data_IF_872766521322
#
_entry.id   IF_872766521322
#
_cell.length_a   1.000
_cell.length_b   1.000
_cell.length_c   1.000
_cell.angle_alpha   90.00
_cell.angle_beta   90.00
_cell.angle_gamma   90.00
#
_symmetry.space_group_name_H-M   'P 1'
#
loop_
_entity.id
_entity.type
_entity.pdbx_description
1 polymer ?
#
# COMPACT_ATOMS: atom_id res chain seq x y z
N UNK A 1 9.54 17.07 -7.67
CA UNK A 1 10.19 16.15 -6.35
C UNK A 1 11.15 16.99 -5.49
N UNK A 2 10.61 17.37 -4.57
CA UNK A 2 11.62 18.08 -3.82
C UNK A 2 13.07 17.73 -3.25
N UNK A 3 13.55 18.52 -2.69
CA UNK A 3 15.07 18.53 -2.02
C UNK A 3 14.86 17.10 -1.04
N UNK A 4 13.74 17.62 0.04
CA UNK A 4 13.38 16.31 0.82
C UNK A 4 12.93 14.92 0.64
N UNK A 5 12.43 14.75 -0.83
CA UNK A 5 12.06 13.27 -1.47
C UNK A 5 13.45 12.83 -2.16
N UNK A 6 14.08 13.70 -2.80
CA UNK A 6 15.45 13.43 -3.17
C UNK A 6 16.21 12.89 -2.19
N UNK A 7 16.44 13.72 -0.80
CA UNK A 7 17.44 13.28 0.29
C UNK A 7 16.75 11.94 0.83
N UNK A 8 15.61 11.48 1.24
CA UNK A 8 15.25 10.38 1.64
C UNK A 8 15.38 9.25 0.92
N UNK A 9 14.98 9.39 -0.21
CA UNK A 9 15.36 8.50 -1.63
C UNK A 9 16.26 8.72 -2.42
N UNK A 10 17.52 9.29 -1.65
CA UNK A 10 19.08 9.10 -2.69
C UNK A 10 19.32 7.88 -2.46
N UNK A 11 19.34 6.87 -2.03
CA UNK A 11 19.40 4.98 -1.61
C UNK A 11 18.97 4.74 -3.19
N UNK A 12 17.74 5.25 -3.42
CA UNK A 12 16.92 4.08 -4.11
C UNK A 12 17.67 4.70 -5.86
N UNK A 13 18.14 5.95 -5.82
CA UNK A 13 18.62 6.33 -6.86
C UNK A 13 20.13 6.11 -7.05
N UNK A 14 20.20 6.02 -6.27
CA UNK A 14 21.83 4.94 -6.62
C UNK A 14 21.84 3.94 -6.73
N UNK A 15 21.17 2.84 -6.45
CA UNK A 15 20.80 1.36 -7.07
C UNK A 15 19.75 1.39 -8.34
N UNK A 16 18.86 1.99 -8.14
CA UNK A 16 18.27 2.07 -9.53
C UNK A 16 17.91 3.14 -10.31
N UNK A 17 19.09 4.24 -10.48
CA UNK A 17 19.28 5.19 -11.11
C UNK A 17 18.05 6.44 -11.14
N UNK A 18 18.73 7.56 -11.62
CA UNK A 18 17.57 8.52 -11.21
C UNK A 18 16.44 8.49 -11.68
N UNK A 19 16.13 8.15 -13.03
CA UNK A 19 15.19 7.48 -13.72
C UNK A 19 14.37 6.39 -13.25
N UNK A 20 14.66 6.15 -12.84
CA UNK A 20 13.65 4.70 -11.84
C UNK A 20 13.07 5.51 -10.81
N UNK A 21 13.77 6.34 -10.26
CA UNK A 21 13.06 6.95 -9.08
C UNK A 21 12.19 8.19 -9.28
N UNK A 22 12.44 9.06 -10.82
CA UNK A 22 11.45 9.69 -11.23
C UNK A 22 9.88 9.07 -11.36
N UNK A 23 10.45 7.63 -12.04
CA UNK A 23 9.08 6.35 -12.41
C UNK A 23 8.53 5.91 -11.46
N UNK A 24 9.24 6.27 -10.40
CA UNK A 24 8.47 5.36 -8.71
C UNK A 24 7.81 6.48 -8.28
N UNK A 25 8.53 7.68 -8.12
CA UNK A 25 7.45 9.01 -7.59
C UNK A 25 6.24 9.68 -8.48
N UNK A 26 5.87 9.07 -9.57
CA UNK A 26 4.61 8.75 -10.44
C UNK A 26 3.99 8.13 -10.02
N UNK A 27 4.54 6.79 -9.73
CA UNK A 27 3.62 5.26 -10.03
C UNK A 27 2.63 5.26 -8.90
N UNK A 28 1.41 4.58 -9.25
CA UNK A 28 -0.04 4.61 -8.24
C UNK A 28 0.18 2.96 -8.22
N UNK A 29 0.33 2.63 -7.29
CA UNK A 29 0.30 1.05 -6.96
C UNK A 29 -0.75 0.38 -5.87
N UNK A 30 -1.98 0.00 -6.41
CA UNK A 30 -2.91 -1.07 -5.63
C UNK A 30 -2.53 -1.93 -4.91
N UNK A 31 -2.59 -1.63 -3.50
CA UNK A 31 -2.44 -3.12 -2.75
C UNK A 31 -3.95 -3.46 -1.90
N UNK A 32 -4.37 -5.04 -2.68
CA UNK A 32 -5.54 -5.25 -2.28
C UNK A 32 -5.46 -6.86 -1.03
N UNK A 33 -5.91 -6.34 0.07
CA UNK A 33 -5.38 -6.92 1.47
C UNK A 33 -4.31 -6.88 2.04
N UNK A 34 -4.54 -6.02 3.22
CA UNK A 34 -3.36 -5.28 4.21
C UNK A 34 -2.60 -6.48 5.63
N UNK A 35 -2.75 -7.68 4.68
CA UNK A 35 -2.63 -8.58 6.09
C UNK A 35 -1.16 -8.74 5.98
N UNK A 36 -0.78 -9.73 6.29
CA UNK A 36 0.23 -10.72 6.64
C UNK A 36 1.31 -10.26 5.29
N UNK A 37 0.71 -10.27 4.58
CA UNK A 37 1.62 -9.70 3.00
C UNK A 37 1.55 -8.32 2.75
N UNK A 38 0.38 -7.88 2.48
CA UNK A 38 0.48 -6.64 1.82
C UNK A 38 0.96 -5.38 2.58
N UNK A 39 0.52 -5.54 4.05
CA UNK A 39 1.37 -4.78 4.92
C UNK A 39 2.75 -3.77 4.75
N UNK A 40 3.61 -5.34 4.29
CA UNK A 40 5.16 -5.64 4.34
C UNK A 40 5.41 -4.99 2.60
N UNK A 41 4.56 -5.28 1.80
CA UNK A 41 4.52 -4.45 0.28
C UNK A 41 4.09 -3.04 0.53
N UNK A 42 3.23 -2.62 0.91
CA UNK A 42 3.04 -1.11 1.00
C UNK A 42 4.15 -0.86 1.88
N UNK A 43 4.71 -1.01 2.98
CA UNK A 43 6.44 -0.86 3.82
C UNK A 43 7.31 -0.64 3.22
N UNK A 44 7.17 -1.85 2.03
CA UNK A 44 8.79 -1.91 1.03
C UNK A 44 8.26 -0.55 -0.11
N UNK A 45 7.27 -0.62 -0.87
CA UNK A 45 6.48 0.60 -1.62
C UNK A 45 7.08 2.11 -0.80
N UNK A 46 6.81 2.01 0.22
CA UNK A 46 6.73 3.69 0.66
C UNK A 46 8.31 4.08 0.79
N UNK A 47 9.01 3.01 1.05
CA UNK A 47 10.55 3.07 1.44
C UNK A 47 11.36 3.23 -0.14
N UNK A 48 10.67 2.64 -1.05
CA UNK A 48 10.85 2.65 -2.21
C UNK A 48 10.61 4.05 -3.13
N UNK A 49 9.98 5.14 -2.76
CA UNK A 49 9.74 6.08 -3.60
C UNK A 49 8.55 6.21 -4.02
N UNK A 50 7.73 5.04 -3.80
CA UNK A 50 6.46 5.32 -4.66
C UNK A 50 5.68 6.65 -4.46
N UNK A 51 4.71 6.96 -5.05
CA UNK A 51 4.39 8.21 -5.13
C UNK A 51 2.72 8.16 -4.82
N UNK A 52 1.97 7.26 -5.26
CA UNK A 52 0.68 7.30 -5.16
C UNK A 52 0.12 5.37 -4.59
N UNK A 53 -0.60 5.23 -3.64
CA UNK A 53 -0.95 3.93 -3.16
C UNK A 53 -2.74 4.54 -3.32
N UNK A 54 -3.12 3.16 -3.20
CA UNK A 54 -4.56 2.57 -3.39
C UNK A 54 -4.70 1.76 -2.13
N UNK A 55 -4.98 2.05 -0.99
CA UNK A 55 -5.11 0.47 -0.25
C UNK A 55 -6.47 0.33 0.20
N UNK A 56 -6.77 -1.04 -0.32
CA UNK A 56 -7.98 -1.83 -0.31
C UNK A 56 -8.21 -3.07 1.00
N UNK A 57 -9.02 -2.61 2.17
CA UNK A 57 -8.72 -3.70 3.31
C UNK A 57 -10.24 -2.91 3.82
N UNK A 58 -10.97 -4.11 4.56
CA UNK A 58 -12.47 -4.03 5.81
C UNK A 58 -11.85 -3.95 7.11
N UNK A 59 -10.83 -4.51 7.23
CA UNK A 59 -10.70 -5.26 8.25
C UNK A 59 -9.54 -4.05 9.38
N UNK A 60 -10.29 -4.13 10.70
CA UNK A 60 -9.61 -3.56 11.32
C UNK A 60 -8.14 -4.52 12.04
N UNK A 61 -7.43 -4.04 13.12
CA UNK A 61 -6.06 -4.48 13.35
C UNK A 61 -6.78 -5.73 15.15
N UNK A 62 -6.09 -6.62 14.92
CA UNK A 62 -6.56 -7.88 15.95
C UNK A 62 -5.07 -8.06 16.50
N UNK A 63 -5.22 -8.50 17.68
CA UNK A 63 -3.91 -8.88 18.64
C UNK A 63 -3.41 -9.99 18.10
N UNK A 64 -3.93 -10.88 17.60
CA UNK A 64 -3.40 -12.10 16.79
C UNK A 64 -2.69 -11.92 15.36
N UNK A 65 -2.33 -10.58 15.14
CA UNK A 65 -2.13 -10.36 13.92
C UNK A 65 -0.58 -10.11 14.37
N UNK A 66 -0.06 -9.39 15.77
CA UNK A 66 1.43 -9.08 15.23
C UNK A 66 2.41 -10.33 15.63
N UNK A 67 2.50 -11.35 14.81
CA UNK A 67 3.20 -12.02 14.35
C UNK A 67 3.25 -11.53 13.01
N UNK A 68 2.73 -11.22 12.52
CA UNK A 68 3.08 -11.21 10.55
C UNK A 68 2.32 -9.95 9.77
N UNK A 69 1.85 -8.57 10.91
CA UNK A 69 1.59 -7.57 10.42
C UNK A 69 2.23 -6.48 10.93
N UNK A 70 2.80 -5.79 9.65
CA UNK A 70 3.58 -4.82 10.33
C UNK A 70 3.20 -3.30 11.30
N UNK A 71 2.27 -3.42 10.73
CA UNK A 71 1.26 -2.26 11.52
C UNK A 71 -0.13 -2.82 13.20
N UNK A 72 0.59 -3.86 13.60
CA UNK A 72 -0.11 -4.77 14.52
C UNK A 72 0.77 -4.47 15.91
N UNK A 73 0.76 -3.06 16.15
CA UNK A 73 1.46 -2.67 17.30
C UNK A 73 0.49 -3.00 19.01
N UNK A 74 0.69 -2.24 20.17
CA UNK A 74 0.01 -2.63 21.44
C UNK A 74 -1.08 -0.66 21.05
N UNK A 75 -0.49 -0.18 20.61
CA UNK A 75 -1.23 1.03 20.57
C UNK A 75 -2.33 1.02 19.42
N UNK A 76 -2.01 0.31 18.42
CA UNK A 76 -3.44 0.19 16.55
C UNK A 76 -4.10 -0.80 16.96
N UNK A 77 -3.98 -1.87 17.83
CA UNK A 77 -5.40 -2.84 18.10
C UNK A 77 -6.42 -2.50 18.01
N UNK A 78 -7.54 -2.61 17.41
CA UNK A 78 -8.75 -2.42 16.94
C UNK A 78 -8.99 -0.75 15.94
N UNK A 79 -7.96 -0.74 15.37
CA UNK A 79 -7.98 0.40 14.71
C UNK A 79 -8.13 -0.16 13.40
N UNK A 80 -8.90 0.69 11.91
CA UNK A 80 -8.62 0.20 10.66
C UNK A 80 -7.25 0.26 10.11
N UNK A 81 -7.07 -1.37 9.66
CA UNK A 81 -6.00 -1.39 9.02
C UNK A 81 -5.00 -0.83 7.74
N UNK A 82 -6.25 -0.37 6.88
CA UNK A 82 -6.01 0.61 5.96
C UNK A 82 -5.66 1.93 6.30
N UNK A 83 -6.09 2.29 7.18
CA UNK A 83 -6.33 3.63 8.13
C UNK A 83 -4.56 4.26 8.58
N UNK A 84 -4.27 3.27 9.45
CA UNK A 84 -2.80 2.75 10.25
C UNK A 84 -2.13 2.87 9.29
N UNK A 85 -1.67 2.16 7.98
CA UNK A 85 -1.04 1.83 7.26
C UNK A 85 -1.11 3.11 6.61
N UNK A 86 -2.28 3.85 5.59
CA UNK A 86 -2.06 5.16 5.27
C UNK A 86 -1.35 6.29 6.06
N UNK A 87 -1.55 6.47 7.98
CA UNK A 87 -0.77 7.44 8.30
C UNK A 87 0.78 7.36 8.13
N UNK A 88 1.44 5.71 8.04
CA UNK A 88 2.43 5.16 8.54
C UNK A 88 3.50 5.32 6.76
N UNK A 89 2.36 5.52 5.52
CA UNK A 89 3.07 5.73 4.45
C UNK A 89 3.13 7.13 4.74
N UNK A 90 2.33 7.96 4.88
CA UNK A 90 2.98 9.59 5.16
C UNK A 90 4.07 9.89 6.12
N UNK A 91 4.05 9.36 7.30
CA UNK A 91 5.23 9.31 7.68
C UNK A 91 6.56 9.21 7.27
N UNK A 92 6.26 7.91 6.48
CA UNK A 92 7.71 7.84 5.65
C UNK A 92 7.99 8.69 4.21
N UNK A 93 7.15 9.06 3.46
CA UNK A 93 7.24 9.91 2.64
C UNK A 93 5.57 10.83 2.24
N UNK A 94 5.83 11.97 3.23
CA UNK A 94 4.79 13.20 3.31
C UNK A 94 4.50 13.48 1.69
N UNK A 95 5.00 13.20 0.97
CA UNK A 95 4.88 14.00 -0.59
C UNK A 95 3.69 12.60 -1.20
N UNK A 96 4.11 11.55 -0.64
CA UNK A 96 3.24 10.30 -1.21
C UNK A 96 1.09 10.78 -1.21
N UNK A 97 0.47 10.33 -2.21
CA UNK A 97 -0.98 10.22 -2.15
C UNK A 97 -1.29 8.61 -1.60
N UNK A 98 -2.36 9.04 -0.81
CA UNK A 98 -2.92 7.88 -0.44
C UNK A 98 -4.62 7.58 -0.46
N UNK A 99 -4.65 6.93 -1.36
CA UNK A 99 -6.44 6.43 -1.22
C UNK A 99 -7.01 5.44 -0.11
N UNK A 100 -7.60 5.53 0.63
CA UNK A 100 -7.87 4.41 1.41
C UNK A 100 -9.09 4.08 0.91
N UNK A 101 -9.92 2.65 1.02
CA UNK A 101 -11.31 2.07 0.16
C UNK A 101 -11.16 0.96 1.37
N UNK A 102 -11.98 1.52 2.43
CA UNK A 102 -12.66 0.22 3.65
C UNK A 102 -13.47 -0.36 2.80
N UNK A 103 -13.32 -1.42 2.12
CA UNK A 103 -14.22 -2.19 1.83
C UNK A 103 -13.33 -4.11 1.39
N UNK A 104 -14.23 -4.83 1.60
CA UNK A 104 -13.33 -5.82 0.75
C UNK A 104 -13.63 -5.74 -0.89
N UNK A 105 -12.39 -6.74 -1.15
CA UNK A 105 -12.53 -6.73 -3.06
C UNK A 105 -13.55 -7.93 -3.44
N UNK A 106 -14.44 -7.71 -4.11
CA UNK A 106 -15.35 -8.47 -4.90
C UNK A 106 -16.04 -8.18 -6.16
N UNK A 107 -16.17 -9.41 -6.88
CA UNK A 107 -16.88 -8.46 -7.86
C UNK A 107 -17.79 -7.79 -8.55
N UNK A 108 -18.64 -7.17 -6.98
CA UNK A 108 -19.08 -6.47 -7.13
C UNK A 108 -19.20 -4.90 -7.53
N UNK A 109 -17.77 -4.45 -6.61
CA UNK A 109 -16.96 -2.92 -6.80
C UNK A 109 -15.82 -3.15 -7.54
N UNK A 110 -15.60 -4.33 -7.93
CA UNK A 110 -13.89 -4.28 -8.71
C UNK A 110 -14.06 -3.65 -9.98
N UNK A 111 -14.66 -3.03 -10.90
CA UNK A 111 -14.92 -2.12 -12.06
C UNK A 111 -14.59 -0.61 -11.38
N UNK A 112 -15.28 -0.43 -10.15
CA UNK A 112 -15.04 1.07 -9.38
C UNK A 112 -13.60 0.80 -8.75
N UNK A 113 -13.18 0.49 -8.15
CA UNK A 113 -12.41 0.57 -7.66
C UNK A 113 -10.73 0.14 -8.42
N UNK A 114 -11.20 -0.63 -9.78
CA UNK A 114 -10.04 -0.44 -10.51
C UNK A 114 -9.95 0.90 -11.76
N UNK A 115 -11.04 1.59 -11.67
CA UNK A 115 -11.35 2.83 -12.41
C UNK A 115 -10.49 3.82 -12.54
N UNK A 116 -9.54 3.78 -11.44
CA UNK A 116 -8.50 4.94 -11.39
C UNK A 116 -6.95 3.99 -12.00
N UNK A 117 -7.13 3.12 -12.80
CA UNK A 117 -5.80 2.62 -13.72
C UNK A 117 -4.71 2.87 -13.17
N UNK A 118 -4.51 1.65 -11.73
CA UNK A 118 -3.45 1.85 -11.01
C UNK A 118 -2.30 1.26 -12.12
N UNK A 119 -0.94 1.37 -12.04
CA UNK A 119 0.44 1.31 -12.70
C UNK A 119 0.19 0.30 -12.41
N UNK A 120 0.32 -0.55 -11.37
CA UNK A 120 0.27 -2.02 -10.58
C UNK A 120 -0.09 -2.38 -9.57
N UNK A 121 -1.04 -4.00 -9.70
CA UNK A 121 -1.70 -3.95 -8.31
C UNK A 121 -0.75 -5.22 -7.67
N UNK A 122 -1.08 -5.11 -6.69
CA UNK A 122 -0.87 -6.09 -5.79
C UNK A 122 -1.75 -6.69 -5.17
N UNK A 123 -1.74 -7.24 -5.16
CA UNK A 123 -3.11 -9.05 -5.03
C UNK A 123 -2.12 -9.27 -3.68
N UNK A 124 -2.66 -9.13 -2.16
CA UNK A 124 -2.47 -9.80 -1.08
C UNK A 124 -3.55 -10.58 -0.36
N UNK A 125 -4.47 -10.68 -1.22
CA UNK A 125 -5.62 -11.33 -0.72
C UNK A 125 -5.91 -12.66 -0.31
N UNK A 126 -6.44 -12.97 0.36
CA UNK A 126 -6.31 -14.44 1.44
C UNK A 126 -7.76 -15.49 1.05
N UNK A 127 -8.90 -14.48 0.81
CA UNK A 127 -10.10 -15.42 0.16
C UNK A 127 -9.80 -15.62 -0.91
N UNK A 128 -10.13 -16.80 -1.39
CA UNK A 128 -9.44 -17.48 -2.79
C UNK A 128 -10.49 -17.53 -3.78
N UNK A 129 -12.43 -17.06 -3.43
CA UNK A 129 -12.61 -16.51 -4.50
C UNK A 129 -12.74 -14.70 -4.96
N UNK A 130 -12.14 -13.90 -4.22
CA UNK A 130 -11.85 -12.68 -4.39
C UNK A 130 -10.65 -12.62 -5.29
N UNK A 131 -9.74 -13.54 -4.89
CA UNK A 131 -8.20 -13.86 -5.29
C UNK A 131 -8.51 -13.80 -7.09
N UNK A 132 -9.31 -14.89 -7.03
CA UNK A 132 -9.40 -15.98 -8.26
C UNK A 132 -10.25 -14.53 -9.50
N UNK A 133 -10.87 -13.36 -8.78
CA UNK A 133 -11.81 -12.87 -9.49
C UNK A 133 -10.65 -11.54 -9.68
N UNK A 134 -9.63 -10.84 -8.91
CA UNK A 134 -9.00 -10.19 -9.47
C UNK A 134 -8.00 -10.56 -10.54
N UNK A 135 -7.65 -12.13 -10.55
CA UNK A 135 -6.56 -12.60 -11.64
C UNK A 135 -7.00 -13.05 -12.89
N UNK A 136 -8.92 -12.75 -12.99
CA UNK A 136 -8.96 -13.06 -14.10
C UNK A 136 -9.46 -12.25 -14.82
#
# INVERSE_FOLDING_TARGET
MTEDYLSRFSGISRLYGMASLERFSKAHVMVVGLGGVGSWAIEALARSGVGQFTLVDLDDLCLTNTNRQIHATSDTIGQSKAIVLAKRILQINPEARCNVEQTFYSAKNSEDLLSDTPDAVVDAIDSVRAKCHLLA
#
